data_IF_077287988793
#
_entry.id   IF_077287988793
#
_cell.length_a   1.000
_cell.length_b   1.000
_cell.length_c   1.000
_cell.angle_alpha   90.00
_cell.angle_beta   90.00
_cell.angle_gamma   90.00
#
_symmetry.space_group_name_H-M   'P 1'
#
loop_
_entity.id
_entity.type
_entity.pdbx_description
1 polymer ?
#
# COMPACT_ATOMS: atom_id res chain seq x y z
N UNK A 1 26.15 -7.09 -20.44
CA UNK A 1 26.71 -6.48 -19.77
C UNK A 1 25.85 -5.91 -18.71
N UNK A 2 26.01 -6.32 -17.32
CA UNK A 2 25.26 -6.27 -16.05
C UNK A 2 25.60 -4.61 -15.60
N UNK A 3 24.47 -3.86 -15.96
CA UNK A 3 24.69 -2.72 -15.56
C UNK A 3 24.05 -2.85 -14.26
N UNK A 4 24.43 -2.27 -13.18
CA UNK A 4 24.23 -2.09 -11.89
C UNK A 4 23.46 -0.90 -11.55
N UNK A 5 22.51 -0.87 -11.04
CA UNK A 5 21.80 0.34 -11.21
C UNK A 5 22.27 -0.08 -9.52
N UNK A 6 22.86 0.57 -9.31
CA UNK A 6 22.83 1.40 -7.53
C UNK A 6 22.35 2.28 -7.25
N UNK A 7 20.81 1.41 -6.82
CA UNK A 7 19.98 2.55 -6.10
C UNK A 7 21.25 3.15 -4.81
N UNK A 8 21.27 4.10 -4.78
CA UNK A 8 21.28 4.81 -3.79
C UNK A 8 20.47 4.22 -1.70
N UNK A 9 20.37 3.26 -2.17
CA UNK A 9 19.40 2.23 -1.27
C UNK A 9 19.70 2.04 0.72
N UNK A 10 20.98 3.08 1.23
CA UNK A 10 21.81 2.93 1.89
C UNK A 10 21.30 4.16 3.21
N UNK A 11 21.37 5.29 1.96
CA UNK A 11 21.33 6.48 3.05
C UNK A 11 19.29 6.69 2.96
N UNK A 12 18.48 6.58 1.83
CA UNK A 12 17.19 6.47 1.87
C UNK A 12 16.82 5.49 3.01
N UNK A 13 16.77 4.16 3.40
CA UNK A 13 16.38 3.44 4.24
C UNK A 13 16.51 4.11 5.82
N UNK A 14 17.26 4.95 5.82
CA UNK A 14 17.61 5.62 7.56
C UNK A 14 16.74 7.14 7.65
N UNK A 15 16.40 7.73 6.27
CA UNK A 15 14.97 8.99 6.57
C UNK A 15 13.86 8.16 6.84
N UNK A 16 13.51 7.00 5.98
CA UNK A 16 12.22 6.74 6.23
C UNK A 16 12.36 5.72 7.18
N UNK A 17 13.45 5.67 8.22
CA UNK A 17 13.08 5.19 9.52
C UNK A 17 13.37 6.30 10.24
N UNK A 18 13.88 6.93 10.49
CA UNK A 18 13.84 8.85 11.49
C UNK A 18 12.67 9.39 11.17
N UNK A 19 12.77 9.98 9.92
CA UNK A 19 11.66 10.70 9.60
C UNK A 19 9.91 10.28 9.43
N UNK A 20 9.95 9.15 8.92
CA UNK A 20 8.64 8.59 9.21
C UNK A 20 8.22 8.56 6.99
N UNK A 21 8.94 9.33 6.37
CA UNK A 21 8.89 9.47 5.03
C UNK A 21 10.33 9.50 4.58
N UNK A 22 10.19 9.40 3.04
CA UNK A 22 11.29 9.54 1.85
C UNK A 22 10.81 9.91 0.43
N UNK A 23 11.68 10.96 0.22
CA UNK A 23 11.23 12.09 -1.03
C UNK A 23 12.33 11.63 -2.00
N UNK A 24 12.01 11.28 -3.59
CA UNK A 24 13.45 11.15 -4.10
C UNK A 24 12.68 11.35 -5.47
N UNK A 25 13.89 11.61 -6.58
CA UNK A 25 13.29 11.47 -7.92
C UNK A 25 14.47 10.68 -8.56
N UNK A 26 13.70 10.04 -9.45
CA UNK A 26 14.19 8.91 -10.00
C UNK A 26 14.13 9.36 -11.57
N UNK A 27 15.15 8.92 -12.16
CA UNK A 27 15.21 9.67 -14.23
C UNK A 27 16.25 8.18 -14.61
N UNK A 28 15.77 8.14 -16.03
CA UNK A 28 16.78 7.25 -16.75
C UNK A 28 16.69 8.18 -18.30
N UNK A 29 17.92 8.35 -19.06
CA UNK A 29 17.98 9.52 -20.02
C UNK A 29 18.26 7.83 -21.49
N UNK A 30 18.02 6.71 -21.08
CA UNK A 30 18.55 5.72 -22.05
C UNK A 30 18.20 4.56 -21.81
N UNK A 31 17.19 4.07 -20.82
CA UNK A 31 16.93 2.66 -20.63
C UNK A 31 16.14 2.60 -20.18
N UNK A 32 15.26 1.47 -20.31
CA UNK A 32 13.77 0.86 -19.57
C UNK A 32 14.47 0.85 -18.09
N UNK A 33 12.89 1.29 -16.92
CA UNK A 33 13.16 1.18 -15.78
C UNK A 33 11.97 0.36 -15.43
N UNK A 34 12.57 -0.52 -14.16
CA UNK A 34 11.79 -1.97 -14.14
C UNK A 34 11.76 -1.55 -12.39
N UNK A 35 10.20 -1.60 -11.95
CA UNK A 35 10.09 -2.06 -10.48
C UNK A 35 9.47 -3.17 -10.32
N UNK A 36 10.24 -4.45 -10.38
CA UNK A 36 9.81 -5.69 -9.93
C UNK A 36 8.62 -5.75 -8.77
N UNK A 37 7.68 -7.00 -9.31
CA UNK A 37 6.79 -7.35 -8.87
C UNK A 37 6.91 -6.70 -6.84
N UNK A 38 6.76 -6.24 -6.08
CA UNK A 38 7.35 -6.05 -4.78
C UNK A 38 5.96 -5.75 -3.90
N UNK A 39 5.84 -5.38 -2.36
CA UNK A 39 5.09 -4.84 -1.41
C UNK A 39 6.29 -4.44 -0.47
N UNK A 40 5.41 -3.70 0.51
CA UNK A 40 6.60 -2.97 1.79
C UNK A 40 5.09 -2.15 2.14
N UNK A 41 5.58 -1.78 3.40
CA UNK A 41 4.49 -1.21 4.69
C UNK A 41 4.48 -0.19 4.27
N UNK A 42 5.14 1.02 3.53
CA UNK A 42 4.85 2.20 3.36
C UNK A 42 3.83 2.32 2.41
N UNK A 43 2.86 3.28 2.80
CA UNK A 43 1.82 4.21 1.55
C UNK A 43 3.03 4.87 0.46
N UNK A 44 3.27 4.34 -0.73
CA UNK A 44 3.95 4.84 -1.76
C UNK A 44 2.97 5.57 -3.15
N UNK A 45 3.89 6.72 -3.18
CA UNK A 45 3.01 7.41 -4.13
C UNK A 45 4.41 8.11 -5.81
N UNK A 46 3.99 7.65 -6.85
CA UNK A 46 4.07 7.92 -7.94
C UNK A 46 3.84 8.86 -8.75
N UNK A 47 4.38 9.95 -8.90
CA UNK A 47 4.22 11.30 -9.63
C UNK A 47 5.07 10.98 -10.83
N UNK A 48 4.66 10.57 -12.48
CA UNK A 48 5.23 10.50 -13.48
C UNK A 48 5.89 12.19 -13.75
N UNK A 49 7.10 12.17 -14.19
CA UNK A 49 7.58 13.37 -14.90
C UNK A 49 8.01 13.32 -16.64
N UNK A 50 8.48 12.18 -16.56
CA UNK A 50 8.67 11.55 -17.82
C UNK A 50 8.70 9.91 -18.57
N UNK A 51 8.44 9.97 -19.56
CA UNK A 51 7.80 8.47 -20.21
C UNK A 51 6.87 8.23 -20.05
N UNK A 52 6.07 6.57 -20.41
CA UNK A 52 5.21 6.22 -20.55
C UNK A 52 5.43 4.80 -19.71
N UNK A 53 4.34 4.58 -18.23
CA UNK A 53 4.47 3.54 -17.72
C UNK A 53 3.34 2.49 -17.46
N UNK A 54 3.83 1.21 -17.74
CA UNK A 54 2.74 0.12 -17.24
C UNK A 54 2.79 -0.33 -16.02
N UNK A 55 1.66 0.13 -15.13
CA UNK A 55 1.72 -0.11 -13.71
C UNK A 55 0.89 -1.28 -13.58
N UNK A 56 1.26 -2.06 -12.63
CA UNK A 56 0.23 -2.99 -12.01
C UNK A 56 0.21 -2.78 -10.71
N UNK A 57 -1.37 -2.71 -10.19
CA UNK A 57 -1.79 -2.52 -8.74
C UNK A 57 -2.64 -3.76 -8.46
N UNK A 58 -2.52 -4.68 -7.60
CA UNK A 58 -3.30 -6.03 -7.32
C UNK A 58 -3.78 -6.34 -8.11
N UNK A 59 -3.01 -6.58 -9.46
CA UNK A 59 -3.46 -7.84 -10.54
C UNK A 59 -3.92 -6.73 -12.10
N UNK A 60 -4.59 -5.53 -11.10
CA UNK A 60 -5.04 -4.38 -12.58
C UNK A 60 -4.03 -3.60 -13.27
N UNK A 61 -3.84 -3.30 -14.63
CA UNK A 61 -2.92 -2.35 -15.34
C UNK A 61 -3.49 -0.99 -15.61
N UNK A 62 -2.36 -0.13 -15.48
CA UNK A 62 -2.80 0.96 -15.96
C UNK A 62 -1.87 1.66 -16.55
N UNK A 63 -2.00 2.43 -17.23
CA UNK A 63 -0.92 3.30 -18.08
C UNK A 63 -0.83 4.75 -17.96
N UNK A 64 0.55 4.84 -17.14
CA UNK A 64 0.53 5.85 -16.11
C UNK A 64 1.64 6.89 -17.41
N UNK A 65 0.89 8.25 -17.44
CA UNK A 65 1.87 9.15 -18.70
C UNK A 65 2.42 10.84 -17.73
N UNK A 66 3.05 11.05 -18.27
CA UNK A 66 3.78 12.82 -17.40
C UNK A 66 2.64 13.51 -17.04
N UNK A 67 2.52 13.37 -15.47
CA UNK A 67 1.69 14.07 -14.57
C UNK A 67 0.67 13.75 -14.47
N UNK A 68 0.20 12.26 -14.63
CA UNK A 68 -0.67 11.38 -13.49
C UNK A 68 -0.05 11.17 -12.10
N UNK A 69 -0.67 10.53 -11.31
CA UNK A 69 -0.46 10.19 -10.29
C UNK A 69 -0.49 8.62 -9.62
N UNK A 70 0.12 7.60 -9.04
CA UNK A 70 0.11 6.56 -8.25
C UNK A 70 -0.08 6.43 -7.33
N UNK A 71 -0.93 5.80 -6.72
CA UNK A 71 -0.94 5.67 -5.20
C UNK A 71 -0.48 3.87 -4.95
N UNK A 72 0.29 3.50 -4.09
CA UNK A 72 0.70 2.00 -3.79
C UNK A 72 0.18 1.89 -2.18
N UNK A 73 -0.92 1.17 -1.38
CA UNK A 73 -1.22 1.12 -0.30
C UNK A 73 -0.53 0.57 0.20
N UNK A 74 -0.15 0.72 1.76
CA UNK A 74 0.78 0.02 2.30
C UNK A 74 0.78 -2.22 2.33
N UNK A 75 1.23 -2.57 2.51
CA UNK A 75 1.60 -4.05 1.88
C UNK A 75 0.76 -4.63 0.60
N UNK A 76 0.40 -3.45 -0.07
CA UNK A 76 -0.34 -3.73 -1.69
C UNK A 76 0.80 -4.44 -2.52
N UNK A 77 0.72 -4.78 -3.48
CA UNK A 77 1.21 -5.75 -4.59
C UNK A 77 1.42 -4.98 -5.72
N UNK A 78 2.55 -4.36 -5.80
CA UNK A 78 2.65 -3.68 -7.11
C UNK A 78 4.08 -3.99 -8.13
N UNK A 79 4.24 -3.13 -9.31
CA UNK A 79 5.37 -3.26 -10.18
C UNK A 79 4.83 -2.04 -11.14
N UNK A 80 6.46 -1.93 -11.76
CA UNK A 80 5.92 -0.72 -12.25
C UNK A 80 7.07 -0.88 -13.45
N UNK A 81 6.90 -0.70 -14.79
CA UNK A 81 8.04 -1.23 -16.18
C UNK A 81 7.80 0.08 -17.33
N UNK A 82 8.66 0.88 -17.54
CA UNK A 82 8.42 1.96 -18.37
C UNK A 82 8.13 1.13 -19.91
N UNK A 83 7.30 2.03 -20.81
CA UNK A 83 7.06 1.32 -22.10
C UNK A 83 7.99 1.70 -23.26
N UNK A 84 8.69 2.73 -22.89
CA UNK A 84 9.94 3.12 -23.69
C UNK A 84 11.38 3.18 -23.41
N UNK A 85 12.26 3.65 -24.11
CA UNK A 85 13.70 3.16 -24.00
C UNK A 85 14.50 5.15 -23.96
N UNK A 86 13.41 6.18 -24.12
CA UNK A 86 13.69 7.41 -23.96
C UNK A 86 13.91 8.01 -22.82
N UNK A 87 13.71 8.98 -22.11
CA UNK A 87 13.63 9.82 -21.26
C UNK A 87 12.40 9.28 -20.08
N UNK A 88 12.35 8.53 -18.97
CA UNK A 88 11.90 8.05 -18.10
C UNK A 88 12.29 8.86 -16.93
N UNK A 89 10.82 9.42 -15.85
CA UNK A 89 11.11 9.97 -15.09
C UNK A 89 10.04 9.32 -13.93
N UNK A 90 10.52 10.31 -12.61
CA UNK A 90 9.38 10.00 -11.74
C UNK A 90 9.59 10.51 -9.84
N UNK A 91 9.12 11.58 -9.32
CA UNK A 91 8.78 11.58 -8.08
C UNK A 91 8.61 10.14 -7.44
N UNK A 92 9.43 9.81 -5.97
CA UNK A 92 8.39 8.05 -5.56
C UNK A 92 8.46 9.18 -3.80
N UNK A 93 7.23 9.05 -3.18
CA UNK A 93 6.78 9.32 -1.97
C UNK A 93 6.81 8.07 -0.93
N UNK A 94 7.36 7.91 -0.50
CA UNK A 94 7.01 6.94 0.73
C UNK A 94 6.71 7.37 1.87
N UNK A 95 5.61 6.79 2.85
CA UNK A 95 5.41 7.24 3.71
C UNK A 95 4.72 6.25 4.94
N UNK A 96 5.04 5.89 5.99
CA UNK A 96 5.10 5.04 7.12
C UNK A 96 3.65 5.49 7.36
N UNK A 97 3.10 4.33 7.46
CA UNK A 97 1.50 4.19 8.11
C UNK A 97 1.39 4.89 9.52
N UNK A 98 2.55 4.94 10.45
CA UNK A 98 2.49 5.80 11.39
C UNK A 98 2.25 7.20 11.62
N UNK A 99 2.51 8.56 10.24
CA UNK A 99 3.16 9.36 9.90
C UNK A 99 1.31 9.49 9.72
N UNK A 100 0.07 8.78 9.23
CA UNK A 100 -1.30 9.30 9.84
C UNK A 100 -1.76 9.24 11.27
N UNK A 101 -1.07 8.86 11.90
CA UNK A 101 -1.42 9.10 13.53
C UNK A 101 -0.85 10.34 13.89
N UNK A 102 0.35 10.36 13.66
CA UNK A 102 1.40 11.93 14.03
C UNK A 102 0.20 13.12 13.62
N UNK A 103 -0.28 13.24 12.11
CA UNK A 103 -0.70 14.25 11.53
C UNK A 103 -2.54 14.14 11.75
N UNK A 104 -3.07 13.17 12.47
CA UNK A 104 -4.62 12.88 12.28
C UNK A 104 -4.64 13.06 13.65
N UNK A 105 -5.74 14.00 13.73
CA UNK A 105 -6.60 13.81 15.23
C UNK A 105 -7.13 12.74 15.69
N UNK A 106 -6.89 12.56 16.90
CA UNK A 106 -6.92 11.02 17.63
C UNK A 106 -7.96 10.29 17.39
N UNK A 107 -9.33 10.83 17.03
CA UNK A 107 -10.78 10.28 16.55
C UNK A 107 -10.88 9.34 14.98
N UNK A 108 -9.96 10.24 14.04
CA UNK A 108 -9.76 10.18 13.03
C UNK A 108 -8.85 9.32 12.59
N UNK A 109 -7.69 8.97 13.41
CA UNK A 109 -6.58 7.45 13.05
C UNK A 109 -6.97 6.39 12.43
N UNK A 110 -8.13 6.03 12.72
CA UNK A 110 -8.30 4.64 12.42
C UNK A 110 -9.13 4.48 11.15
N UNK A 111 -10.04 5.75 10.55
CA UNK A 111 -10.44 5.94 9.65
C UNK A 111 -9.30 6.16 8.89
N UNK A 112 -8.36 7.28 8.77
CA UNK A 112 -7.24 7.52 7.76
C UNK A 112 -6.30 5.88 7.34
N UNK A 113 -5.70 5.34 8.42
CA UNK A 113 -5.29 4.27 8.42
C UNK A 113 -5.52 3.39 7.93
N UNK A 114 -7.29 2.73 7.85
CA UNK A 114 -8.08 2.12 7.08
C UNK A 114 -8.59 2.41 6.03
N UNK A 115 -8.08 3.48 5.48
CA UNK A 115 -8.29 4.26 3.84
C UNK A 115 -6.95 3.67 3.14
N UNK A 116 -5.87 3.79 3.65
CA UNK A 116 -4.82 3.15 2.99
C UNK A 116 -4.21 2.21 2.92
N UNK A 117 -5.10 1.11 3.73
CA UNK A 117 -4.34 0.09 3.98
C UNK A 117 -5.38 -0.85 2.91
N UNK A 118 -4.60 -2.31 2.34
CA UNK A 118 -5.35 -3.21 1.45
C UNK A 118 -6.23 -3.69 1.67
N UNK A 119 -7.00 -3.79 2.82
CA UNK A 119 -8.17 -3.96 3.41
C UNK A 119 -9.38 -2.88 2.12
N UNK A 120 -9.08 -1.89 1.88
CA UNK A 120 -10.05 -1.07 1.55
C UNK A 120 -10.09 -1.27 0.24
N UNK A 121 -11.04 -1.89 -0.34
CA UNK A 121 -10.49 -2.38 -2.17
C UNK A 121 -11.48 -0.94 -3.15
N UNK A 122 -11.99 -0.03 -2.41
CA UNK A 122 -13.01 1.16 -2.71
C UNK A 122 -11.73 2.43 -2.93
N UNK A 123 -10.71 2.49 -2.34
CA UNK A 123 -9.69 3.59 -2.33
C UNK A 123 -9.38 3.97 -3.88
N UNK A 124 -9.19 5.10 -4.34
CA UNK A 124 -8.81 5.75 -5.72
C UNK A 124 -6.89 5.31 -5.47
N UNK A 125 -6.65 5.01 -6.76
CA UNK A 125 -5.19 4.29 -6.74
C UNK A 125 -4.61 5.25 -7.78
N UNK A 126 -5.36 5.70 -8.97
CA UNK A 126 -4.67 6.35 -9.72
C UNK A 126 -5.51 7.48 -10.59
N UNK A 127 -4.89 8.78 -10.63
CA UNK A 127 -5.38 10.27 -10.93
C UNK A 127 -4.63 10.95 -12.08
N UNK A 128 -5.41 10.54 -13.44
CA UNK A 128 -4.84 11.78 -14.17
C UNK A 128 -4.12 13.08 -13.87
N UNK A 129 -3.64 13.51 -14.87
CA UNK A 129 -3.26 14.83 -14.70
C UNK A 129 -4.17 15.86 -15.08
N UNK A 130 -5.60 15.57 -15.22
CA UNK A 130 -6.52 16.40 -15.15
C UNK A 130 -7.09 16.36 -13.50
N UNK A 131 -7.33 15.39 -13.20
CA UNK A 131 -7.89 15.32 -12.00
C UNK A 131 -6.94 16.09 -11.18
N UNK A 132 -6.01 16.19 -11.34
CA UNK A 132 -4.87 16.15 -10.10
C UNK A 132 -4.93 18.45 -10.43
N UNK A 133 -5.62 18.66 -11.32
CA UNK A 133 -5.05 20.15 -11.64
C UNK A 133 -6.09 20.70 -10.18
N UNK A 134 -5.34 21.95 -9.73
CA UNK A 134 -6.35 22.41 -8.67
C UNK A 134 -7.10 21.86 -7.42
N UNK A 135 -6.09 20.75 -7.14
CA UNK A 135 -6.67 19.92 -6.13
C UNK A 135 -4.87 20.20 -4.92
N UNK A 136 -5.38 19.51 -3.62
CA UNK A 136 -4.69 19.81 -2.46
C UNK A 136 -3.32 18.78 -2.83
N UNK A 137 -3.47 17.36 -3.32
CA UNK A 137 -2.83 16.47 -4.10
C UNK A 137 -1.85 17.38 -4.75
N UNK A 138 -1.96 18.02 -5.97
CA UNK A 138 -1.01 18.42 -6.58
C UNK A 138 0.00 19.52 -5.97
N UNK A 139 -1.15 20.67 -5.22
CA UNK A 139 -0.61 21.83 -4.36
C UNK A 139 0.78 20.58 -3.14
N UNK A 140 0.56 19.81 -2.84
CA UNK A 140 1.30 19.15 -2.00
C UNK A 140 2.55 18.07 -2.55
N UNK A 141 2.45 18.00 -3.74
CA UNK A 141 3.41 17.64 -4.88
C UNK A 141 4.25 18.70 -5.60
N UNK A 142 3.87 19.80 -5.54
CA UNK A 142 4.69 20.70 -5.96
C UNK A 142 5.58 21.67 -5.04
N UNK A 143 4.80 21.37 -3.64
CA UNK A 143 5.80 21.77 -2.71
C UNK A 143 7.05 20.96 -2.31
N UNK A 144 6.52 19.46 -2.01
CA UNK A 144 7.78 18.34 -2.11
C UNK A 144 8.89 18.71 -2.93
N UNK A 145 8.37 18.86 -4.33
CA UNK A 145 9.37 19.43 -5.43
C UNK A 145 10.29 20.51 -5.35
N UNK A 146 9.60 21.54 -5.22
CA UNK A 146 10.34 22.71 -4.48
C UNK A 146 11.56 22.57 -3.42
N UNK A 147 11.23 21.40 -2.28
CA UNK A 147 11.29 21.26 -1.19
C UNK A 147 12.51 20.10 -1.21
N UNK A 148 12.82 19.45 -1.93
CA UNK A 148 13.78 18.44 -2.00
C UNK A 148 15.03 18.18 -2.33
N UNK A 149 15.50 19.66 -3.05
CA UNK A 149 17.27 20.12 -2.39
C UNK A 149 17.37 21.44 -1.47
N UNK A 150 16.39 21.53 -0.67
CA UNK A 150 15.83 22.62 0.09
C UNK A 150 17.23 22.75 1.35
N UNK A 151 18.23 23.25 1.57
CA UNK A 151 18.97 23.21 2.61
C UNK A 151 18.65 24.19 3.81
N UNK A 152 17.26 24.45 4.00
CA UNK A 152 16.02 25.12 4.81
C UNK A 152 16.67 24.08 6.07
N UNK A 153 16.35 24.70 7.54
CA UNK A 153 16.55 23.83 8.29
C UNK A 153 14.81 23.62 8.74
N UNK A 154 14.00 24.32 8.00
CA UNK A 154 12.79 23.87 8.20
C UNK A 154 12.05 23.17 7.58
N UNK A 155 12.98 23.06 5.95
CA UNK A 155 12.29 22.33 4.82
C UNK A 155 11.89 20.83 5.62
N UNK A 156 11.92 20.07 6.45
CA UNK A 156 11.49 18.81 6.86
C UNK A 156 10.00 19.33 7.38
N UNK A 157 9.47 20.28 8.00
CA UNK A 157 8.41 20.81 8.67
C UNK A 157 7.41 21.32 7.43
N UNK A 158 8.12 21.78 5.99
CA UNK A 158 7.21 22.31 5.13
C UNK A 158 6.95 20.41 4.22
N UNK A 159 7.79 20.12 3.93
CA UNK A 159 7.55 18.64 3.37
C UNK A 159 6.40 17.77 4.13
N UNK A 160 6.76 17.74 5.37
CA UNK A 160 5.40 17.41 6.37
C UNK A 160 4.36 17.55 6.28
N UNK A 161 4.18 19.40 5.90
CA UNK A 161 2.61 19.55 5.71
C UNK A 161 2.11 19.73 4.41
N UNK A 162 3.31 19.36 3.36
CA UNK A 162 2.96 19.26 2.23
C UNK A 162 2.46 17.50 2.10
N UNK A 163 2.74 16.55 2.61
CA UNK A 163 2.19 15.44 2.84
C UNK A 163 0.98 14.97 3.26
N UNK A 164 0.51 16.13 4.73
CA UNK A 164 -0.59 16.29 5.07
C UNK A 164 -1.43 16.59 3.78
N UNK A 165 -1.06 18.03 3.21
CA UNK A 165 -1.94 17.88 2.31
C UNK A 165 -3.25 17.16 0.94
N UNK A 166 -1.43 16.24 0.85
CA UNK A 166 -1.51 15.54 0.33
C UNK A 166 -2.60 14.23 0.31
N UNK A 167 -2.33 14.39 1.75
CA UNK A 167 -2.93 12.86 2.18
C UNK A 167 -4.82 13.55 2.48
N UNK A 168 -4.85 14.53 2.74
CA UNK A 168 -6.74 15.25 2.89
C UNK A 168 -6.89 15.18 1.55
N UNK A 169 -6.29 15.64 0.40
CA UNK A 169 -6.56 15.79 -1.20
C UNK A 169 -7.02 14.54 -0.92
N UNK A 170 -6.27 13.01 -0.70
CA UNK A 170 -7.01 11.77 -1.03
C UNK A 170 -8.42 11.36 -0.22
N UNK A 171 -8.06 11.66 0.92
CA UNK A 171 -9.43 11.76 1.99
C UNK A 171 -10.29 12.67 1.35
N UNK A 172 -10.57 13.58 0.85
CA UNK A 172 -11.57 14.54 0.47
C UNK A 172 -12.54 14.51 -0.89
N UNK A 173 -11.48 13.23 -1.98
CA UNK A 173 -12.26 12.73 -3.05
C UNK A 173 -12.96 11.27 -2.49
N UNK A 174 -13.33 11.16 -1.51
CA UNK A 174 -14.09 9.90 -1.32
C UNK A 174 -15.23 10.19 -0.37
N UNK A 175 -16.34 10.38 -1.27
CA UNK A 175 -17.98 11.08 -0.69
C UNK A 175 -18.39 9.63 0.22
N UNK A 176 -17.73 8.84 0.52
CA UNK A 176 -18.27 7.91 1.52
C UNK A 176 -17.62 8.05 3.08
N UNK A 177 -16.88 9.01 3.15
CA UNK A 177 -15.95 8.99 4.38
C UNK A 177 -16.73 9.12 5.86
N UNK A 178 -18.11 9.23 5.63
CA UNK A 178 -18.91 9.37 6.98
C UNK A 178 -19.55 8.05 7.59
N UNK A 179 -19.61 7.11 6.01
CA UNK A 179 -20.40 5.53 6.31
C UNK A 179 -19.63 4.76 6.27
N UNK A 180 -18.37 4.82 6.93
CA UNK A 180 -17.73 3.66 6.39
C UNK A 180 -16.65 3.46 8.21
N UNK A 181 -16.94 4.36 9.26
CA UNK A 181 -16.51 3.68 10.36
C UNK A 181 -16.83 4.42 11.55
N UNK A 182 -17.60 3.36 12.27
CA UNK A 182 -17.85 4.21 13.84
C UNK A 182 -16.24 4.51 15.07
N UNK A 183 -16.65 5.57 15.37
CA UNK A 183 -15.61 5.96 16.13
C UNK A 183 -15.02 5.54 17.50
N UNK A 184 -14.63 4.45 17.31
CA UNK A 184 -14.19 3.21 17.72
C UNK A 184 -12.60 2.89 17.74
N UNK A 185 -12.10 3.31 18.44
CA UNK A 185 -10.75 2.97 18.58
C UNK A 185 -10.15 1.91 18.59
N UNK A 186 -11.39 0.67 19.49
CA UNK A 186 -11.12 -0.47 19.73
C UNK A 186 -10.89 -1.13 18.30
N UNK A 187 -11.50 -0.77 17.49
CA UNK A 187 -11.46 -1.56 16.23
C UNK A 187 -10.45 -1.79 15.85
N UNK A 188 -9.75 -0.53 15.41
CA UNK A 188 -8.21 0.03 15.18
C UNK A 188 -7.40 -1.06 15.89
N UNK A 189 -7.61 -1.02 16.94
CA UNK A 189 -6.75 -2.29 17.67
C UNK A 189 -6.80 -3.44 17.17
N UNK A 190 -7.81 -3.70 16.78
CA UNK A 190 -8.06 -4.97 16.46
C UNK A 190 -7.90 -4.99 15.01
N UNK A 191 -7.72 -4.44 13.98
CA UNK A 191 -7.00 -4.50 12.81
C UNK A 191 -5.29 -4.57 13.15
N UNK A 192 -5.28 -3.63 13.71
CA UNK A 192 -3.24 -3.72 14.05
C UNK A 192 -3.11 -5.09 14.47
N UNK A 193 -3.99 -5.56 14.87
CA UNK A 193 -3.39 -7.13 16.03
C UNK A 193 -3.54 -7.98 15.39
N UNK A 194 -4.74 -8.29 14.32
CA UNK A 194 -4.79 -9.31 12.98
C UNK A 194 -3.94 -8.64 11.86
N UNK A 195 -2.80 -7.75 12.02
CA UNK A 195 -2.05 -7.81 10.33
C UNK A 195 -0.87 -8.21 11.39
N UNK A 196 -0.69 -7.73 12.90
CA UNK A 196 0.53 -8.53 13.75
C UNK A 196 0.88 -9.86 13.93
N UNK A 197 -0.95 -10.76 13.97
CA UNK A 197 -0.58 -11.70 14.23
C UNK A 197 -1.63 -12.68 13.08
N UNK A 198 -1.62 -12.25 12.24
CA UNK A 198 -2.65 -13.23 11.24
C UNK A 198 -2.36 -14.34 10.66
N UNK A 199 -0.77 -14.52 11.09
CA UNK A 199 0.02 -15.98 10.65
C UNK A 199 -0.70 -17.32 12.04
N UNK A 200 -1.73 -16.82 12.98
CA UNK A 200 -1.69 -17.39 14.31
C UNK A 200 -2.97 -17.92 14.36
N UNK A 201 -3.37 -18.51 15.12
CA UNK A 201 -4.91 -19.65 14.82
C UNK A 201 -6.02 -17.87 15.66
N UNK A 202 -6.18 -17.11 14.69
CA UNK A 202 -7.24 -15.97 15.39
C UNK A 202 -8.49 -16.64 14.47
N UNK A 203 -9.31 -15.88 15.83
CA UNK A 203 -11.12 -16.35 16.12
C UNK A 203 -11.45 -15.04 16.03
N UNK A 204 -12.48 -14.15 15.77
CA UNK A 204 -13.82 -13.34 16.38
C UNK A 204 -13.25 -12.76 17.82
N UNK A 205 -13.63 -14.28 18.31
CA UNK A 205 -13.90 -14.95 20.47
C UNK A 205 -12.50 -14.13 20.17
N UNK A 206 -11.17 -15.01 19.75
CA UNK A 206 -9.74 -14.13 20.72
C UNK A 206 -9.88 -12.13 20.37
N UNK A 207 -10.07 -12.34 19.25
CA UNK A 207 -10.16 -10.73 18.96
C UNK A 207 -10.80 -10.10 20.04
N UNK A 208 -12.17 -10.23 20.23
CA UNK A 208 -13.05 -9.59 20.60
C UNK A 208 -12.36 -9.84 22.32
N UNK A 209 -12.08 -10.60 22.96
CA UNK A 209 -12.02 -11.24 24.11
C UNK A 209 -10.20 -9.84 24.16
N UNK A 210 -9.61 -9.59 23.70
CA UNK A 210 -8.44 -9.06 23.35
C UNK A 210 -8.81 -7.31 23.88
N UNK A 211 -10.00 -7.10 23.06
CA UNK A 211 -9.94 -5.94 22.96
C UNK A 211 -11.44 -5.38 23.89
N UNK A 212 -11.20 -6.46 24.90
CA UNK A 212 -12.88 -6.44 25.89
C UNK A 212 -13.80 -6.25 25.45
N UNK A 213 -14.56 -6.65 24.31
CA UNK A 213 -15.63 -7.08 23.56
C UNK A 213 -16.30 -8.05 23.54
N UNK A 214 -17.87 -8.16 23.77
CA UNK A 214 -18.20 -9.56 23.36
C UNK A 214 -18.37 -9.63 21.57
N UNK A 215 -17.99 -11.16 21.11
CA UNK A 215 -17.74 -11.55 20.35
C UNK A 215 -18.71 -10.92 18.92
N UNK A 216 -20.23 -11.04 19.22
CA UNK A 216 -21.18 -10.49 18.55
C UNK A 216 -21.73 -8.66 18.40
N UNK A 217 -20.85 -8.11 19.37
CA UNK A 217 -20.62 -6.99 19.27
C UNK A 217 -19.60 -6.31 18.25
N UNK A 218 -18.44 -7.03 18.74
CA UNK A 218 -17.06 -7.76 17.78
C UNK A 218 -17.60 -7.43 16.11
N UNK A 219 -17.94 -8.48 16.14
CA UNK A 219 -18.46 -8.45 14.61
C UNK A 219 -19.27 -7.54 13.66
N UNK A 220 -20.34 -7.13 14.96
CA UNK A 220 -21.25 -6.02 13.90
C UNK A 220 -20.39 -4.97 14.01
N UNK A 221 -19.22 -4.59 14.96
CA UNK A 221 -18.57 -3.32 14.59
C UNK A 221 -17.80 -3.37 13.42
N UNK A 222 -16.98 -4.81 13.68
CA UNK A 222 -15.73 -4.52 13.18
C UNK A 222 -16.47 -4.68 11.54
N UNK A 223 -17.71 -5.51 11.12
CA UNK A 223 -18.40 -5.27 9.60
C UNK A 223 -18.67 -4.20 9.05
N UNK A 224 -19.21 -3.02 10.03
CA UNK A 224 -20.15 -1.88 9.94
C UNK A 224 -18.61 -0.60 9.73
N UNK A 225 -17.15 -1.41 10.44
CA UNK A 225 -16.02 -0.60 10.34
C UNK A 225 -15.19 -0.93 9.01
N UNK A 226 -15.01 -2.03 8.99
CA UNK A 226 -14.02 -2.34 7.24
C UNK A 226 -15.09 -2.93 5.83
N UNK A 227 -16.48 -3.04 5.98
CA UNK A 227 -17.22 -3.31 5.20
C UNK A 227 -17.42 -5.13 4.63
N UNK A 228 -16.70 -5.56 5.77
CA UNK A 228 -16.14 -7.05 5.43
C UNK A 228 -16.63 -7.80 6.76
N UNK A 229 -16.74 -9.12 6.95
CA UNK A 229 -16.58 -10.09 7.99
C UNK A 229 -14.99 -9.68 8.39
N UNK A 230 -14.89 -10.35 9.53
CA UNK A 230 -13.45 -10.50 10.64
C UNK A 230 -13.13 -11.77 10.07
N UNK A 231 -13.69 -12.88 9.52
CA UNK A 231 -13.29 -14.41 8.54
C UNK A 231 -12.66 -13.11 7.39
N UNK A 232 -13.38 -12.74 6.61
CA UNK A 232 -12.81 -12.44 5.19
C UNK A 232 -11.71 -11.60 5.09
N UNK A 233 -11.60 -10.95 6.21
CA UNK A 233 -10.90 -9.74 6.50
C UNK A 233 -9.51 -10.53 6.67
N UNK A 234 -9.43 -11.44 7.61
CA UNK A 234 -8.37 -12.40 8.01
C UNK A 234 -7.77 -13.11 7.03
N UNK A 235 -8.77 -13.55 5.68
CA UNK A 235 -8.50 -14.30 4.44
C UNK A 235 -7.82 -13.50 3.40
N UNK A 236 -8.13 -11.96 3.59
CA UNK A 236 -7.73 -11.45 2.42
C UNK A 236 -6.06 -10.80 2.75
N UNK A 237 -6.41 -10.55 4.48
CA UNK A 237 -4.83 -10.14 4.67
C UNK A 237 -3.71 -11.58 4.61
N UNK A 238 -4.27 -12.80 4.54
CA UNK A 238 -3.56 -13.67 4.82
C UNK A 238 -2.76 -13.98 2.94
N UNK A 239 -3.70 -14.35 2.38
CA UNK A 239 -3.70 -14.28 0.89
C UNK A 239 -3.16 -13.01 0.14
N UNK A 240 -3.06 -11.91 0.71
CA UNK A 240 -2.23 -10.82 0.34
C UNK A 240 -0.86 -11.02 0.80
N UNK A 241 -0.28 -11.55 1.83
CA UNK A 241 1.17 -12.28 2.32
C UNK A 241 1.07 -13.90 1.78
N UNK A 242 0.51 -14.22 1.52
CA UNK A 242 0.90 -15.06 0.63
C UNK A 242 1.05 -15.23 -0.86
N UNK A 243 0.94 -14.47 -1.04
CA UNK A 243 0.80 -13.49 -3.65
C UNK A 243 2.27 -12.81 -2.89
N UNK A 244 2.59 -12.17 -2.16
CA UNK A 244 3.92 -11.58 -1.89
C UNK A 244 5.02 -13.10 -2.11
N UNK A 245 4.94 -13.93 -1.28
CA UNK A 245 5.61 -14.91 -0.57
C UNK A 245 5.84 -15.85 -2.30
N UNK A 246 4.78 -15.95 -2.85
CA UNK A 246 4.82 -16.16 -4.10
C UNK A 246 5.50 -15.81 -5.22
N UNK A 247 5.75 -14.72 -5.24
CA UNK A 247 6.12 -13.84 -6.24
C UNK A 247 7.25 -13.50 -5.96
N UNK A 248 7.66 -13.36 -4.51
CA UNK A 248 9.53 -13.06 -4.10
C UNK A 248 10.11 -13.97 -3.50
N UNK A 249 9.96 -15.53 -3.25
CA UNK A 249 10.54 -16.37 -3.23
C UNK A 249 10.33 -17.85 -3.79
N UNK A 250 10.88 -18.75 -3.61
CA UNK A 250 10.98 -20.31 -4.09
C UNK A 250 10.24 -20.93 -3.11
N UNK A 251 9.60 -20.20 -1.87
CA UNK A 251 8.94 -21.31 -1.28
C UNK A 251 7.54 -22.30 -1.69
N UNK A 252 8.26 -23.30 -1.14
CA UNK A 252 6.97 -24.41 -1.70
C UNK A 252 5.63 -23.82 -1.27
N UNK A 253 4.27 -24.05 -2.43
CA UNK A 253 3.15 -24.21 -1.69
C UNK A 253 2.54 -24.46 -0.06
N UNK A 254 2.87 -25.42 0.26
CA UNK A 254 3.10 -26.01 1.24
C UNK A 254 3.01 -25.00 2.48
N UNK A 255 4.48 -24.57 2.32
CA UNK A 255 5.29 -24.16 3.17
C UNK A 255 4.83 -22.51 3.69
N UNK A 256 4.25 -21.79 2.50
CA UNK A 256 3.40 -20.56 2.11
C UNK A 256 2.16 -20.98 2.69
N UNK A 257 1.38 -21.82 2.75
CA UNK A 257 0.24 -21.98 3.26
C UNK A 257 0.14 -22.19 5.13
N UNK A 258 1.48 -22.73 5.41
CA UNK A 258 2.06 -22.75 7.01
C UNK A 258 2.57 -21.18 7.32
N UNK A 259 3.06 -20.72 6.60
CA UNK A 259 3.64 -19.59 6.87
C UNK A 259 2.53 -18.33 7.09
N UNK A 260 1.32 -18.48 6.50
CA UNK A 260 0.32 -18.19 6.13
C UNK A 260 -0.99 -18.39 7.23
N UNK A 261 -0.60 -18.93 8.11
CA UNK A 261 -1.78 -19.38 9.32
C UNK A 261 -3.04 -20.46 9.05
N UNK A 262 -2.04 -21.06 7.70
CA UNK A 262 -3.00 -22.45 7.53
C UNK A 262 -2.50 -24.01 7.84
N UNK A 263 -3.58 -24.43 8.37
CA UNK A 263 -3.15 -25.61 8.81
C UNK A 263 -3.05 -26.58 7.35
N UNK A 264 -3.92 -26.62 6.56
CA UNK A 264 -4.26 -27.27 5.33
C UNK A 264 -3.73 -26.75 3.88
N UNK A 265 -3.25 -27.35 2.97
CA UNK A 265 -2.99 -26.63 1.83
C UNK A 265 -3.61 -26.58 0.62
N UNK A 266 -4.45 -28.14 1.05
CA UNK A 266 -5.65 -28.11 0.20
C UNK A 266 -6.85 -26.80 0.71
N UNK A 267 -7.01 -26.28 1.53
CA UNK A 267 -7.75 -25.69 1.67
C UNK A 267 -7.23 -23.87 1.97
N UNK A 268 -6.04 -23.83 1.68
CA UNK A 268 -5.31 -22.66 1.37
C UNK A 268 -5.13 -22.38 0.23
N UNK A 269 -5.34 -23.27 -1.08
CA UNK A 269 -5.80 -23.06 -2.40
C UNK A 269 -6.74 -22.96 -2.40
N UNK A 270 -8.09 -23.14 -1.83
CA UNK A 270 -9.28 -23.28 -2.07
C UNK A 270 -9.70 -21.77 -1.88
N UNK A 271 -9.23 -21.06 -0.86
CA UNK A 271 -9.40 -19.92 -0.27
C UNK A 271 -8.20 -18.43 -1.52
N UNK A 272 -6.97 -19.46 -1.31
CA UNK A 272 -6.48 -18.31 -2.40
C UNK A 272 -7.18 -18.08 -3.47
N UNK A 273 -7.78 -18.94 -4.34
CA UNK A 273 -8.21 -19.01 -5.50
C UNK A 273 -9.75 -18.16 -5.92
N UNK A 274 -10.47 -18.34 -4.24
CA UNK A 274 -11.44 -17.47 -3.96
C UNK A 274 -11.45 -15.94 -4.13
N UNK A 275 -9.98 -15.41 -3.35
CA UNK A 275 -9.90 -14.12 -3.04
C UNK A 275 -9.28 -13.56 -4.22
N UNK A 276 -8.12 -14.40 -4.61
CA UNK A 276 -7.41 -14.32 -6.14
C UNK A 276 -7.91 -14.58 -7.05
N UNK A 277 -8.83 -15.28 -7.76
CA UNK A 277 -9.33 -15.71 -8.96
C UNK A 277 -8.40 -16.78 -9.37
N UNK A 278 -7.44 -17.10 -9.44
CA UNK A 278 -6.34 -17.85 -9.54
C UNK A 278 -5.87 -18.76 -8.58
N UNK A 279 -4.94 -19.81 -8.58
CA UNK A 279 -4.37 -20.52 -8.14
C UNK A 279 -3.44 -20.26 -7.21
N UNK A 280 -2.52 -20.49 -6.14
CA UNK A 280 -1.17 -20.66 -5.82
C UNK A 280 -0.03 -20.55 -7.21
N UNK A 281 -0.45 -21.78 -7.53
CA UNK A 281 0.43 -22.23 -8.50
C UNK A 281 0.12 -21.98 -9.89
N UNK A 282 -1.03 -21.34 -10.65
CA UNK A 282 -0.94 -20.63 -11.59
C UNK A 282 -0.68 -18.94 -11.39
N UNK A 283 -0.59 -18.46 -10.14
CA UNK A 283 0.05 -17.27 -9.94
C UNK A 283 1.19 -17.22 -9.89
N UNK A 284 2.15 -18.03 -9.31
CA UNK A 284 3.72 -18.20 -9.57
C UNK A 284 4.24 -18.05 -11.25
N UNK A 285 3.49 -19.97 -12.02
CA UNK A 285 3.68 -19.54 -13.58
C UNK A 285 3.76 -18.43 -14.38
N UNK A 286 2.84 -17.49 -13.68
CA UNK A 286 2.18 -16.32 -14.38
C UNK A 286 3.19 -15.35 -14.20
N UNK A 287 3.86 -15.51 -13.37
CA UNK A 287 5.05 -14.56 -13.03
C UNK A 287 6.47 -15.20 -13.56
N UNK A 288 7.07 -16.05 -13.42
CA UNK A 288 7.97 -16.66 -14.12
C UNK A 288 8.16 -16.55 -15.82
N UNK A 289 6.63 -16.79 -15.75
CA UNK A 289 6.65 -16.53 -17.50
C UNK A 289 7.15 -15.41 -18.28
N UNK A 290 6.87 -14.44 -17.47
CA UNK A 290 7.38 -12.48 -17.72
C UNK A 290 8.76 -12.66 -17.64
N UNK A 291 9.38 -13.39 -17.48
CA UNK A 291 10.69 -13.34 -16.81
C UNK A 291 11.72 -13.60 -17.43
#
# INVERSE_FOLDING_TARGET
MKTKYRFEAEKDKQDLVERGFEFFHVNSRSNYMTINVHTHSAIEFIYITDGIFKVSIDGNFYHANPGDLIMFRSHGIHSMVSENTEKNGYYALKVKPKILQDISPQRLVTKISFRFSVCNPHIKHFWTKEELEDTPIKDGFDQLIKDIDSSDTYSDISMFIAIAKIILGILSTDDNLDNILPSNDTIYESITYVNAHFAEELTAEVVAKKINMSCGHFSRSFKSATGTSFKDFLNITRTNYAQQLLLTTDLSILEIAGMCGYNSSPYFVTIYKKYKGKTPSAERHAHTALD
#
